data_IF_999305147104
#
_entry.id   IF_999305147104
#
_cell.length_a   1.000
_cell.length_b   1.000
_cell.length_c   1.000
_cell.angle_alpha   90.00
_cell.angle_beta   90.00
_cell.angle_gamma   90.00
#
_symmetry.space_group_name_H-M   'P 1'
#
loop_
_entity.id
_entity.type
_entity.pdbx_description
1 polymer ?
#
# COMPACT_ATOMS: atom_id res chain seq x y z
N UNK A 1 10.37 23.23 8.85
CA UNK A 1 10.23 23.19 7.75
C UNK A 1 9.21 21.91 7.39
N UNK A 2 7.69 22.83 6.68
CA UNK A 2 7.13 22.27 5.96
C UNK A 2 7.19 21.40 4.93
N UNK A 3 7.61 20.35 5.01
CA UNK A 3 7.46 19.26 3.92
C UNK A 3 5.82 19.12 3.17
N UNK A 4 5.83 19.68 2.54
CA UNK A 4 4.64 19.38 1.48
C UNK A 4 3.26 18.72 1.71
N UNK A 5 2.51 19.45 2.31
CA UNK A 5 1.30 19.39 2.23
C UNK A 5 0.35 20.23 1.96
N UNK A 6 0.17 20.37 0.19
CA UNK A 6 -1.17 21.41 -0.30
C UNK A 6 -1.97 21.13 0.65
N UNK A 7 -2.84 22.67 0.77
CA UNK A 7 -4.19 22.35 1.47
C UNK A 7 -5.66 21.50 1.16
N UNK A 8 -5.10 20.13 1.39
CA UNK A 8 -6.29 19.49 1.68
C UNK A 8 -7.37 19.57 2.95
N UNK A 9 -8.44 19.40 2.57
CA UNK A 9 -8.98 19.30 3.91
C UNK A 9 -8.87 18.36 5.07
N UNK A 10 -9.02 18.47 6.19
CA UNK A 10 -8.86 17.68 7.34
C UNK A 10 -8.74 16.15 6.80
N UNK A 11 -10.11 15.67 6.76
CA UNK A 11 -10.71 14.11 6.27
C UNK A 11 -9.70 13.67 5.05
N UNK A 12 -8.57 14.75 4.03
CA UNK A 12 -7.80 13.92 3.13
C UNK A 12 -6.38 13.85 3.84
N UNK A 13 -5.92 14.89 4.44
CA UNK A 13 -4.67 14.35 5.04
C UNK A 13 -5.08 13.35 5.97
N UNK A 14 -6.38 12.84 7.17
CA UNK A 14 -6.39 12.00 7.44
C UNK A 14 -6.48 10.57 6.79
N UNK A 15 -7.20 10.68 5.05
CA UNK A 15 -6.77 9.14 4.45
C UNK A 15 -5.27 9.19 3.40
N UNK A 16 -4.55 10.04 3.84
CA UNK A 16 -3.30 10.09 2.91
C UNK A 16 -2.35 9.18 4.33
N UNK A 17 -2.85 9.77 5.50
CA UNK A 17 -1.76 9.14 6.54
C UNK A 17 -2.19 7.66 7.00
N UNK A 18 -3.74 7.46 6.41
CA UNK A 18 -4.23 5.94 6.79
C UNK A 18 -3.79 4.93 5.65
N UNK A 19 -3.25 5.88 4.25
CA UNK A 19 -2.70 4.65 3.66
C UNK A 19 -1.14 4.59 3.64
N UNK A 20 -0.79 5.80 4.03
CA UNK A 20 0.67 4.99 4.85
C UNK A 20 0.65 4.28 5.88
N UNK A 21 0.04 4.37 6.57
CA UNK A 21 -0.40 3.70 7.58
C UNK A 21 -0.46 2.42 7.46
N UNK A 22 -1.47 1.57 6.50
CA UNK A 22 -1.60 0.90 5.37
C UNK A 22 -0.50 0.43 5.44
N UNK A 23 0.34 0.71 4.40
CA UNK A 23 1.76 0.40 3.18
C UNK A 23 2.63 -0.24 4.07
N UNK A 24 2.69 0.06 5.17
CA UNK A 24 3.67 0.49 6.69
C UNK A 24 3.68 -0.86 7.18
N UNK A 25 2.09 -1.63 7.17
CA UNK A 25 1.66 -2.74 7.80
C UNK A 25 2.09 -3.50 6.63
N UNK A 26 1.53 -3.78 5.99
CA UNK A 26 1.65 -4.26 4.39
C UNK A 26 3.28 -4.77 4.73
N UNK A 27 3.85 -3.52 4.45
CA UNK A 27 5.70 -3.99 4.43
C UNK A 27 5.99 -4.91 5.36
N UNK A 28 5.58 -4.47 6.51
CA UNK A 28 5.90 -5.24 7.89
C UNK A 28 5.49 -6.71 8.00
N UNK A 29 4.13 -6.91 7.24
CA UNK A 29 3.40 -8.18 6.99
C UNK A 29 4.37 -9.28 5.82
N UNK A 30 4.86 -8.46 5.10
CA UNK A 30 5.84 -8.93 3.93
C UNK A 30 7.42 -9.49 4.33
N UNK A 31 7.83 -8.74 5.35
CA UNK A 31 9.29 -8.91 6.15
C UNK A 31 8.82 -9.58 6.58
N UNK A 32 7.75 -9.59 7.52
CA UNK A 32 7.97 -11.05 8.51
C UNK A 32 7.54 -12.31 7.90
N UNK A 33 6.65 -12.89 6.89
CA UNK A 33 6.87 -13.56 5.88
C UNK A 33 8.02 -13.96 5.54
N UNK A 34 8.81 -12.97 4.99
CA UNK A 34 10.17 -12.67 4.39
C UNK A 34 11.05 -14.39 5.50
N UNK A 35 11.09 -13.84 6.49
CA UNK A 35 11.57 -14.23 7.73
C UNK A 35 11.03 -15.70 7.94
N UNK A 36 9.71 -15.77 8.35
CA UNK A 36 9.46 -17.39 8.93
C UNK A 36 9.15 -18.08 7.53
N UNK A 37 9.24 -18.08 6.38
CA UNK A 37 8.73 -18.97 5.22
C UNK A 37 10.21 -18.95 4.90
N UNK A 38 11.68 -18.23 5.26
CA UNK A 38 12.74 -18.01 4.21
C UNK A 38 12.39 -17.97 2.80
N UNK A 39 11.92 -17.11 2.42
CA UNK A 39 11.33 -17.02 0.98
C UNK A 39 11.68 -15.38 0.38
N UNK A 40 13.05 -15.39 0.00
CA UNK A 40 13.23 -13.53 -0.99
C UNK A 40 12.37 -13.43 -1.35
N UNK A 41 11.20 -13.77 -2.36
CA UNK A 41 10.33 -13.31 -2.73
C UNK A 41 9.68 -12.24 -1.79
N UNK A 42 8.99 -12.02 -0.78
CA UNK A 42 8.56 -11.32 0.25
C UNK A 42 9.65 -10.51 1.00
N UNK A 43 10.37 -10.37 0.32
CA UNK A 43 12.00 -9.25 1.27
C UNK A 43 11.18 -8.34 -0.11
N UNK A 44 11.52 -8.61 -1.39
CA UNK A 44 11.31 -7.92 -2.69
C UNK A 44 9.90 -7.12 -2.70
N UNK A 45 8.75 -7.69 -2.07
CA UNK A 45 7.44 -7.18 -1.72
C UNK A 45 7.65 -6.26 -0.79
N UNK A 46 8.00 -6.24 0.55
CA UNK A 46 8.32 -5.03 1.47
C UNK A 46 8.86 -3.86 0.64
N UNK A 47 9.86 -4.42 -0.26
CA UNK A 47 10.90 -3.14 -0.57
C UNK A 47 9.78 -2.23 -1.19
N UNK A 48 9.24 -2.97 -2.00
CA UNK A 48 8.28 -2.14 -3.06
C UNK A 48 7.03 -1.13 -2.35
N UNK A 49 7.17 -1.78 -1.42
CA UNK A 49 6.19 -0.59 -0.25
C UNK A 49 6.66 0.57 -0.15
N UNK A 50 8.39 -0.26 0.70
CA UNK A 50 9.18 0.88 0.98
C UNK A 50 9.51 1.83 0.07
N UNK A 51 9.72 1.54 -1.05
CA UNK A 51 9.79 2.33 -2.25
C UNK A 51 8.23 3.62 -2.08
N UNK A 52 7.43 2.85 -2.07
CA UNK A 52 5.93 3.63 -2.25
C UNK A 52 5.52 4.52 -1.31
N UNK A 53 6.25 3.99 0.07
CA UNK A 53 6.45 4.88 1.37
C UNK A 53 7.38 5.99 1.10
N UNK A 54 8.33 5.81 0.74
CA UNK A 54 9.06 7.35 0.50
C UNK A 54 8.95 8.16 -0.49
N UNK A 55 8.19 7.73 -1.29
CA UNK A 55 7.75 8.33 -2.68
C UNK A 55 6.56 9.18 -2.13
N UNK A 56 5.59 8.67 -0.76
CA UNK A 56 4.61 9.41 -0.45
C UNK A 56 5.11 10.83 0.12
N UNK A 57 6.01 10.91 0.86
CA UNK A 57 6.63 12.29 1.19
C UNK A 57 7.45 13.40 -0.30
N UNK A 58 6.97 12.90 -1.03
CA UNK A 58 6.91 13.96 -2.62
C UNK A 58 5.69 14.11 -2.92
N UNK A 59 5.59 15.13 -3.30
CA UNK A 59 4.12 15.60 -3.56
C UNK A 59 4.21 15.64 -5.27
N UNK A 60 5.34 14.63 -5.82
CA UNK A 60 5.50 14.62 -7.45
C UNK A 60 4.96 12.83 -7.82
N UNK A 61 3.71 13.63 -8.76
CA UNK A 61 3.19 11.93 -9.26
C UNK A 61 2.40 11.46 -8.03
N UNK A 62 1.59 12.40 -7.25
CA UNK A 62 0.73 11.52 -6.27
C UNK A 62 -0.42 10.19 -6.98
N UNK A 63 -1.04 10.89 -7.95
CA UNK A 63 -1.73 10.28 -8.55
C UNK A 63 -1.35 8.87 -9.20
N UNK A 64 -0.22 9.17 -9.87
CA UNK A 64 0.47 7.85 -10.34
C UNK A 64 0.68 6.84 -9.27
N UNK A 65 1.25 7.27 -8.16
CA UNK A 65 1.88 6.30 -6.87
C UNK A 65 0.39 5.96 -6.58
N UNK A 66 -0.17 6.38 -6.67
CA UNK A 66 -1.48 5.19 -5.95
C UNK A 66 -2.47 4.92 -7.05
N UNK A 67 -2.23 4.96 -7.97
CA UNK A 67 -2.57 3.99 -9.00
C UNK A 67 -1.50 3.04 -9.29
N UNK A 68 -0.15 2.89 -9.12
CA UNK A 68 0.48 1.64 -9.02
C UNK A 68 0.46 1.03 -8.23
N UNK A 69 0.34 1.79 -6.84
CA UNK A 69 -0.06 0.84 -5.42
C UNK A 69 -1.37 0.20 -5.42
N UNK A 70 -2.41 0.46 -6.35
CA UNK A 70 -3.71 0.09 -6.40
C UNK A 70 -3.56 -1.42 -7.37
N UNK A 71 -2.86 -1.35 -8.50
CA UNK A 71 -2.71 -2.35 -9.21
C UNK A 71 -1.72 -3.52 -9.01
N UNK A 72 -0.59 -2.76 -8.17
CA UNK A 72 0.21 -3.44 -7.59
C UNK A 72 -0.43 -5.01 -6.61
N UNK A 73 -1.09 -4.29 -5.40
CA UNK A 73 -2.00 -4.99 -4.19
C UNK A 73 -2.70 -5.47 -4.85
N UNK A 74 -3.59 -5.49 -6.16
CA UNK A 74 -4.58 -5.96 -6.63
C UNK A 74 -3.96 -7.51 -7.40
N UNK A 75 -2.72 -6.83 -7.87
CA UNK A 75 -2.13 -8.25 -8.62
C UNK A 75 -1.80 -9.36 -7.44
N UNK A 76 -1.12 -8.58 -6.08
CA UNK A 76 -1.09 -9.71 -4.99
C UNK A 76 -1.71 -10.32 -4.48
N UNK A 77 -2.99 -9.58 -4.60
CA UNK A 77 -4.25 -10.33 -3.89
C UNK A 77 -4.31 -11.25 -4.86
N UNK A 78 -4.55 -11.20 -6.08
CA UNK A 78 -4.99 -12.71 -7.13
C UNK A 78 -3.85 -13.90 -7.00
N UNK A 79 -2.59 -13.06 -6.70
CA UNK A 79 -1.17 -14.55 -6.53
C UNK A 79 -1.70 -14.85 -5.53
N UNK A 80 -1.96 -14.45 -4.39
CA UNK A 80 -2.39 -15.01 -3.13
C UNK A 80 -3.55 -16.26 -2.68
N UNK A 81 -4.65 -15.39 -4.00
CA UNK A 81 -5.84 -16.68 -3.85
C UNK A 81 -5.52 -17.63 -4.45
N UNK A 82 -4.50 -17.67 -5.57
CA UNK A 82 -4.11 -18.53 -6.38
C UNK A 82 -2.87 -19.74 -5.58
N UNK A 83 -2.17 -19.04 -4.47
CA UNK A 83 -1.33 -19.24 -3.76
C UNK A 83 -1.60 -20.74 -2.49
N UNK A 84 -2.93 -21.00 -2.51
CA UNK A 84 -3.34 -22.21 -1.52
C UNK A 84 -3.65 -21.65 0.43
N UNK A 85 -3.35 -22.39 1.23
CA UNK A 85 -4.04 -21.80 2.52
C UNK A 85 -3.02 -22.14 3.71
N UNK A 86 -1.56 -22.27 3.31
CA UNK A 86 -0.12 -22.50 3.72
C UNK A 86 -0.48 -21.71 5.08
N UNK A 87 -0.45 -20.35 5.10
CA UNK A 87 -0.90 -19.07 5.33
C UNK A 87 -2.15 -18.52 5.76
N UNK A 88 -3.04 -19.45 6.55
CA UNK A 88 -4.68 -18.95 5.97
C UNK A 88 -4.69 -17.51 6.75
N UNK A 89 -4.46 -17.61 8.32
CA UNK A 89 -4.82 -16.63 9.23
C UNK A 89 -3.83 -15.45 9.09
N UNK A 90 -2.55 -15.68 8.39
CA UNK A 90 -1.74 -14.27 8.16
C UNK A 90 -2.58 -13.96 6.75
N UNK A 91 -2.82 -14.46 6.07
CA UNK A 91 -3.54 -14.15 4.69
C UNK A 91 -4.99 -13.63 4.54
N UNK A 92 -5.94 -13.66 5.51
CA UNK A 92 -6.97 -13.43 6.00
C UNK A 92 -6.61 -11.60 6.61
N UNK A 93 -5.64 -11.74 7.50
CA UNK A 93 -5.26 -10.10 7.56
C UNK A 93 -4.45 -9.55 6.90
N UNK A 94 -4.14 -10.31 6.22
CA UNK A 94 -3.21 -9.68 4.98
C UNK A 94 -4.26 -9.36 3.71
N UNK A 95 -5.14 -10.14 3.34
CA UNK A 95 -6.16 -9.62 2.72
C UNK A 95 -7.03 -8.49 2.93
N UNK A 96 -7.29 -8.17 4.52
CA UNK A 96 -8.09 -7.54 4.81
C UNK A 96 -7.71 -5.92 4.81
N UNK A 97 -6.33 -6.05 4.98
CA UNK A 97 -5.52 -4.72 4.99
C UNK A 97 -4.91 -3.98 3.21
N UNK A 98 -5.13 -5.29 2.86
CA UNK A 98 -4.93 -4.94 1.22
C UNK A 98 -5.99 -4.68 0.66
N UNK A 99 -7.53 -5.10 1.27
CA UNK A 99 -8.42 -4.62 0.77
C UNK A 99 -8.80 -3.03 1.08
N UNK A 100 -8.63 -2.63 2.45
CA UNK A 100 -8.28 -1.07 2.20
C UNK A 100 -7.84 -0.49 1.97
N UNK A 101 -6.36 -0.74 1.97
CA UNK A 101 -5.61 -0.52 1.15
C UNK A 101 -5.82 0.03 -0.38
N UNK A 102 -6.15 -1.00 -1.20
CA UNK A 102 -6.75 -0.97 -2.46
C UNK A 102 -7.60 0.25 -2.84
N UNK A 103 -8.69 -0.28 -1.80
CA UNK A 103 -10.04 0.88 -1.77
C UNK A 103 -9.80 2.04 -1.56
N UNK A 104 -8.34 2.66 -0.42
CA UNK A 104 -8.51 4.23 0.13
C UNK A 104 -7.18 4.43 -1.17
N UNK A 105 -6.40 3.57 -1.85
CA UNK A 105 -5.73 3.96 -2.96
C UNK A 105 -6.24 4.54 -3.96
N UNK A 106 -7.20 3.98 -4.43
CA UNK A 106 -8.65 3.89 -5.52
C UNK A 106 -8.91 5.35 -4.99
N UNK A 107 -9.73 5.40 -4.35
CA UNK A 107 -10.35 6.97 -3.94
C UNK A 107 -9.29 8.03 -3.90
N UNK A 108 -8.27 7.86 -3.64
CA UNK A 108 -6.92 9.08 -3.57
C UNK A 108 -6.98 8.88 -4.80
N UNK A 109 -6.32 7.82 -5.88
CA UNK A 109 -5.97 8.12 -7.55
C UNK A 109 -7.23 9.11 -8.07
N UNK A 110 -8.53 8.32 -7.83
CA UNK A 110 -9.11 9.44 -8.36
C UNK A 110 -9.96 11.03 -7.64
N UNK A 111 -9.59 11.81 -6.61
CA UNK A 111 -9.60 12.71 -5.91
C UNK A 111 -8.37 13.23 -6.75
N UNK A 112 -6.90 12.88 -6.97
CA UNK A 112 -5.69 13.21 -7.48
C UNK A 112 -6.10 13.84 -8.88
N UNK A 113 -6.27 12.48 -9.62
CA UNK A 113 -6.46 12.74 -10.96
C UNK A 113 -7.65 14.08 -11.94
N UNK A 114 -8.43 14.49 -10.32
CA UNK A 114 -9.53 15.15 -10.54
C UNK A 114 -9.07 16.67 -10.86
N UNK A 115 -7.62 16.76 -9.74
CA UNK A 115 -7.43 18.11 -9.00
C UNK A 115 -6.18 18.63 -10.10
N UNK A 116 -5.62 17.55 -10.84
CA UNK A 116 -4.87 17.97 -11.77
C UNK A 116 -5.37 18.55 -13.08
#
# INVERSE_FOLDING_TARGET
>A
MSIGRGTHGETETVFDWLVLLLAVALAGIHVYLGVVADERQFFVVAGVFVVGILLFFTEYWRATVYLLAAVYVATLGVLWLLGGTEYERVGLVTGAISTAFLGLAVYLFVRESGAE
#
